data_IF_820044628151
#
_entry.id   IF_820044628151
#
_cell.length_a   1.000
_cell.length_b   1.000
_cell.length_c   1.000
_cell.angle_alpha   90.00
_cell.angle_beta   90.00
_cell.angle_gamma   90.00
#
_symmetry.space_group_name_H-M   'P 1'
#
loop_
_entity.id
_entity.type
_entity.pdbx_description
1 polymer ?
#
# COMPACT_ATOMS: atom_id res chain seq x y z
N UNK A 1 8.49 46.06 -20.27
CA UNK A 1 7.48 45.38 -19.53
C UNK A 1 8.18 43.59 -19.96
N UNK A 2 9.33 43.45 -19.28
CA UNK A 2 10.02 42.28 -19.82
C UNK A 2 9.43 41.67 -18.42
N UNK A 3 8.72 39.60 -18.78
CA UNK A 3 8.21 39.12 -17.95
C UNK A 3 9.54 38.27 -17.95
N UNK A 4 10.34 37.97 -16.39
CA UNK A 4 10.96 36.79 -16.28
C UNK A 4 10.27 35.56 -16.16
N UNK A 5 10.58 34.82 -16.77
CA UNK A 5 10.09 33.68 -16.86
C UNK A 5 10.57 32.96 -15.88
N UNK A 6 10.48 32.95 -14.73
CA UNK A 6 10.97 31.79 -13.10
C UNK A 6 10.64 30.18 -13.82
N UNK A 7 12.37 29.83 -14.25
CA UNK A 7 12.13 28.96 -14.52
C UNK A 7 12.02 27.59 -13.26
N UNK A 8 10.88 27.17 -12.97
CA UNK A 8 10.37 25.94 -12.36
C UNK A 8 11.31 25.23 -12.78
N UNK A 9 12.71 24.48 -11.75
CA UNK A 9 13.25 23.13 -11.96
C UNK A 9 12.24 22.25 -11.33
N UNK A 10 11.94 21.63 -12.31
CA UNK A 10 10.91 20.18 -12.22
C UNK A 10 11.69 19.36 -11.43
N UNK A 11 11.26 19.93 -9.64
CA UNK A 11 11.94 18.71 -8.85
C UNK A 11 11.56 17.06 -9.08
N UNK A 12 12.57 16.39 -8.52
CA UNK A 12 12.73 14.85 -8.95
C UNK A 12 11.58 14.03 -8.36
N UNK A 13 10.50 14.55 -8.59
CA UNK A 13 8.99 13.64 -7.56
C UNK A 13 9.24 11.97 -8.15
N UNK A 14 10.22 11.57 -9.06
CA UNK A 14 10.50 10.05 -9.04
C UNK A 14 11.38 9.95 -7.96
N UNK A 15 11.91 10.63 -7.19
CA UNK A 15 13.09 10.16 -5.74
C UNK A 15 11.68 10.06 -4.83
N UNK A 16 11.05 10.53 -4.38
CA UNK A 16 9.63 10.07 -3.32
C UNK A 16 8.80 8.94 -3.78
N UNK A 17 8.58 8.80 -5.22
CA UNK A 17 7.75 7.72 -5.78
C UNK A 17 9.07 6.35 -5.67
N UNK A 18 10.13 6.61 -6.12
CA UNK A 18 11.11 5.51 -5.83
C UNK A 18 11.64 4.81 -4.91
N UNK A 19 11.48 5.83 -3.76
CA UNK A 19 11.87 5.22 -2.43
C UNK A 19 10.66 4.27 -2.16
N UNK A 20 9.65 4.18 -2.62
CA UNK A 20 8.00 3.17 -2.65
C UNK A 20 8.29 2.33 -3.81
N UNK A 21 9.02 2.59 -4.61
CA UNK A 21 9.40 1.63 -5.84
C UNK A 21 10.21 0.52 -6.30
N UNK A 22 11.43 0.52 -5.10
CA UNK A 22 12.67 0.17 -5.10
C UNK A 22 13.02 -0.80 -4.27
N UNK A 23 11.76 -1.35 -4.11
CA UNK A 23 11.38 -3.11 -2.68
C UNK A 23 10.89 -3.64 -3.68
N UNK A 24 11.36 -3.90 -5.08
CA UNK A 24 11.11 -5.23 -5.61
C UNK A 24 11.93 -6.11 -6.43
N UNK A 25 12.74 -5.90 -6.14
CA UNK A 25 14.37 -6.83 -6.98
C UNK A 25 15.10 -7.29 -5.87
N UNK A 26 14.97 -8.42 -5.35
CA UNK A 26 15.75 -8.59 -4.27
C UNK A 26 15.76 -10.37 -4.53
N UNK A 27 16.77 -10.87 -5.12
CA UNK A 27 17.30 -12.68 -5.58
C UNK A 27 17.46 -13.25 -4.44
N UNK A 28 16.71 -14.09 -4.03
CA UNK A 28 17.01 -15.12 -2.96
C UNK A 28 17.75 -16.01 -3.27
N UNK A 29 18.92 -15.90 -2.58
CA UNK A 29 19.96 -17.18 -2.51
C UNK A 29 20.09 -18.60 -0.90
N UNK A 30 19.11 -19.19 -0.70
CA UNK A 30 19.03 -20.29 -0.08
C UNK A 30 20.47 -20.79 0.52
N UNK A 31 20.33 -21.25 2.17
CA UNK A 31 21.47 -22.34 2.40
C UNK A 31 20.32 -22.36 3.56
N UNK A 32 19.81 -23.68 3.33
CA UNK A 32 20.01 -24.91 4.96
C UNK A 32 21.31 -25.32 5.66
N UNK A 33 21.14 -25.35 6.98
CA UNK A 33 21.69 -26.80 7.38
C UNK A 33 20.19 -27.51 8.41
N UNK A 34 20.37 -28.42 8.34
CA UNK A 34 19.51 -29.68 8.90
C UNK A 34 20.06 -30.31 9.69
N UNK A 35 19.39 -30.59 10.96
CA UNK A 35 19.68 -30.88 12.05
C UNK A 35 18.20 -32.16 12.57
N UNK A 36 18.52 -33.31 12.43
CA UNK A 36 17.62 -34.33 13.28
C UNK A 36 17.64 -34.41 14.35
N UNK A 37 16.74 -34.69 15.31
CA UNK A 37 16.49 -36.05 16.29
C UNK A 37 15.01 -36.08 16.56
N UNK A 38 14.51 -37.37 16.56
CA UNK A 38 13.61 -38.34 16.54
C UNK A 38 13.22 -38.36 18.08
N UNK A 39 12.12 -38.30 18.14
CA UNK A 39 11.38 -39.54 19.51
C UNK A 39 9.82 -39.19 19.34
N UNK A 40 9.52 -40.12 19.19
CA UNK A 40 8.45 -41.32 18.88
C UNK A 40 7.31 -41.27 20.53
N UNK A 41 6.35 -41.00 20.42
CA UNK A 41 5.36 -40.95 21.57
C UNK A 41 3.59 -41.00 20.66
N UNK A 42 3.25 -42.12 20.63
CA UNK A 42 2.57 -43.48 20.52
C UNK A 42 0.82 -42.18 21.11
N UNK A 43 0.38 -41.88 20.85
CA UNK A 43 -1.03 -41.53 22.05
C UNK A 43 -2.09 -40.78 20.20
N UNK A 44 -3.62 -42.10 20.43
CA UNK A 44 -4.52 -42.51 19.69
C UNK A 44 -4.80 -40.95 19.50
N UNK A 45 -5.76 -41.02 17.91
CA UNK A 45 -6.64 -40.06 17.33
C UNK A 45 -7.79 -39.27 18.27
N UNK A 46 -7.76 -37.85 18.43
CA UNK A 46 -8.80 -37.47 18.10
C UNK A 46 -9.14 -36.09 17.49
N UNK A 47 -10.11 -36.85 16.46
CA UNK A 47 -10.42 -36.03 15.21
C UNK A 47 -11.43 -34.93 15.32
N UNK A 48 -11.60 -33.80 16.28
CA UNK A 48 -12.51 -32.81 16.03
C UNK A 48 -12.40 -31.58 17.05
N UNK A 49 -11.50 -30.79 16.95
CA UNK A 49 -11.58 -28.98 17.39
C UNK A 49 -10.62 -28.75 16.65
N UNK A 50 -10.46 -28.57 15.45
CA UNK A 50 -9.78 -27.57 14.61
C UNK A 50 -10.89 -25.97 15.31
N UNK A 51 -9.71 -25.82 16.01
CA UNK A 51 -9.66 -24.40 16.86
C UNK A 51 -10.36 -22.98 15.85
N UNK A 52 -11.64 -22.78 16.56
CA UNK A 52 -11.58 -21.55 16.47
C UNK A 52 -11.08 -20.58 17.44
N UNK A 53 -9.91 -20.69 17.99
CA UNK A 53 -9.43 -19.59 19.00
C UNK A 53 -8.34 -19.30 17.86
N UNK A 54 -8.06 -19.52 17.06
CA UNK A 54 -6.58 -18.97 16.03
C UNK A 54 -7.18 -18.38 15.37
N UNK A 55 -8.67 -17.89 14.71
CA UNK A 55 -9.61 -17.29 13.99
C UNK A 55 -9.20 -15.90 14.57
N UNK A 56 -9.26 -15.32 15.54
CA UNK A 56 -8.94 -13.85 15.91
C UNK A 56 -7.94 -13.27 15.92
N UNK A 57 -7.50 -12.94 14.93
CA UNK A 57 -5.67 -12.02 15.21
C UNK A 57 -6.07 -11.11 15.45
N UNK A 58 -5.25 -10.60 17.32
CA UNK A 58 -5.47 -9.43 17.44
C UNK A 58 -4.55 -8.58 17.32
N UNK A 59 -4.89 -7.15 17.25
CA UNK A 59 -4.53 -5.88 16.52
C UNK A 59 -3.70 -5.07 18.10
N UNK A 60 -2.77 -3.92 17.62
CA UNK A 60 -2.52 -3.18 18.19
C UNK A 60 -2.30 -1.90 17.28
N UNK A 61 -1.95 -0.43 17.98
CA UNK A 61 -1.70 0.28 17.26
C UNK A 61 -1.05 1.41 17.89
N UNK A 62 -0.21 2.45 17.39
CA UNK A 62 0.55 3.04 17.35
C UNK A 62 0.25 4.93 16.26
N UNK A 63 -0.27 5.25 17.36
CA UNK A 63 -0.76 7.17 16.98
C UNK A 63 -0.03 7.93 17.83
N UNK A 64 0.58 8.61 16.58
CA UNK A 64 1.62 9.66 16.41
C UNK A 64 0.65 11.35 15.88
N UNK A 65 0.52 12.14 16.72
CA UNK A 65 -0.27 13.73 16.17
C UNK A 65 0.77 14.84 16.90
N UNK A 66 1.67 15.16 16.14
CA UNK A 66 3.00 15.93 16.48
C UNK A 66 3.15 17.16 14.95
N UNK A 67 3.47 17.90 15.42
CA UNK A 67 4.95 19.37 14.76
C UNK A 67 5.95 19.05 15.25
N UNK A 68 6.88 18.69 13.91
CA UNK A 68 8.57 18.34 14.36
C UNK A 68 8.72 19.80 13.82
N UNK A 69 9.86 20.43 14.57
CA UNK A 69 10.35 21.61 14.03
C UNK A 69 11.85 21.58 13.99
N UNK A 70 12.27 22.55 12.64
CA UNK A 70 14.08 22.56 13.06
C UNK A 70 14.56 23.10 13.86
N UNK A 71 13.90 24.24 14.43
CA UNK A 71 14.87 24.55 15.88
C UNK A 71 13.80 23.71 16.75
N UNK A 72 13.91 22.71 17.95
CA UNK A 72 13.22 21.90 18.78
C UNK A 72 12.32 22.93 19.91
N UNK A 73 13.55 23.53 20.49
CA UNK A 73 13.54 24.16 21.37
C UNK A 73 12.76 25.43 21.56
N UNK A 74 12.68 26.08 20.46
CA UNK A 74 12.00 27.72 20.26
C UNK A 74 10.76 27.03 19.24
N UNK A 75 10.71 26.10 19.15
CA UNK A 75 9.16 25.98 17.96
C UNK A 75 9.13 26.64 16.85
N UNK A 76 10.67 27.27 16.15
CA UNK A 76 10.51 27.67 15.24
C UNK A 76 11.51 27.26 13.58
N UNK A 77 11.30 27.72 12.33
CA UNK A 77 11.96 27.10 11.50
C UNK A 77 10.66 26.59 10.30
N UNK A 78 11.22 25.91 9.79
CA UNK A 78 10.15 25.00 8.83
C UNK A 78 10.05 24.10 9.73
N UNK A 79 8.72 23.19 9.25
CA UNK A 79 8.09 22.21 10.20
C UNK A 79 7.31 21.73 9.02
N UNK A 80 7.16 20.29 9.42
CA UNK A 80 6.48 19.22 9.51
C UNK A 80 5.53 18.48 10.62
N UNK A 81 3.96 18.85 10.52
CA UNK A 81 3.35 18.35 10.92
C UNK A 81 3.22 16.78 10.48
N UNK A 82 3.47 15.82 11.79
CA UNK A 82 3.32 14.27 10.91
C UNK A 82 2.08 13.72 11.93
N UNK A 83 1.16 13.07 11.15
CA UNK A 83 0.14 11.81 11.65
C UNK A 83 0.06 10.77 11.18
N UNK A 84 0.45 10.04 12.00
CA UNK A 84 0.78 8.52 11.52
C UNK A 84 -0.67 7.52 12.87
N UNK A 85 -1.19 6.23 11.60
CA UNK A 85 -2.16 5.95 12.71
C UNK A 85 -1.63 4.15 12.12
N UNK A 86 -0.91 3.78 12.56
CA UNK A 86 0.08 2.58 12.42
C UNK A 86 -0.75 1.63 12.91
N UNK A 87 -1.72 0.70 12.30
CA UNK A 87 -2.16 -0.74 12.94
C UNK A 87 -1.32 -1.94 12.29
N UNK A 88 -1.22 -3.04 13.80
CA UNK A 88 -0.57 -4.11 13.49
C UNK A 88 -0.41 -4.74 14.14
N UNK A 89 -0.52 -6.56 13.50
CA UNK A 89 -0.89 -7.56 14.26
C UNK A 89 -0.10 -7.94 15.24
N UNK A 90 -0.82 -8.25 16.34
CA UNK A 90 -0.31 -8.45 18.01
C UNK A 90 -0.15 -10.07 17.97
N UNK A 91 1.41 -10.57 18.54
CA UNK A 91 1.57 -11.54 18.93
C UNK A 91 1.93 -12.46 17.81
N UNK A 92 2.38 -12.30 16.50
CA UNK A 92 3.04 -12.61 15.30
C UNK A 92 4.11 -12.34 14.46
N UNK A 93 5.32 -12.37 14.99
CA UNK A 93 6.58 -11.20 14.52
C UNK A 93 6.80 -11.60 13.11
N UNK A 94 6.32 -12.43 12.28
CA UNK A 94 6.45 -12.46 10.92
C UNK A 94 5.58 -11.48 10.16
N UNK A 95 4.29 -11.89 10.86
CA UNK A 95 3.09 -10.83 10.41
C UNK A 95 3.80 -9.41 10.63
N UNK A 96 4.18 -9.03 11.80
CA UNK A 96 4.82 -7.43 12.12
C UNK A 96 5.95 -6.99 11.37
N UNK A 97 7.03 -8.23 10.44
CA UNK A 97 7.86 -8.10 9.81
C UNK A 97 7.39 -7.57 8.18
N UNK A 98 6.12 -7.98 7.91
CA UNK A 98 5.64 -7.91 7.25
C UNK A 98 4.75 -6.76 6.65
N UNK A 99 3.80 -6.24 8.23
CA UNK A 99 3.47 -5.18 8.30
C UNK A 99 4.27 -3.36 8.46
N UNK A 100 5.48 -4.24 8.82
CA UNK A 100 6.49 -2.92 8.81
C UNK A 100 7.71 -2.55 7.73
N UNK A 101 7.77 -3.46 6.83
CA UNK A 101 8.22 -3.84 5.53
C UNK A 101 6.90 -2.85 4.72
N UNK A 102 5.65 -3.28 4.24
CA UNK A 102 5.03 -3.05 3.82
C UNK A 102 4.66 -1.05 4.17
N UNK A 103 4.36 -1.00 5.69
CA UNK A 103 3.84 0.31 5.78
C UNK A 103 5.38 1.00 5.47
N UNK A 104 6.56 1.16 6.64
CA UNK A 104 7.72 1.90 5.82
C UNK A 104 9.02 1.27 5.32
N UNK A 105 8.92 0.47 4.26
CA UNK A 105 9.92 -0.23 3.57
C UNK A 105 10.57 -1.26 4.25
N UNK A 106 11.72 -1.75 3.67
CA UNK A 106 12.69 -3.06 3.36
C UNK A 106 13.18 -3.28 4.79
N UNK A 107 14.02 -1.93 4.85
CA UNK A 107 15.06 -1.77 5.68
C UNK A 107 14.65 -1.49 7.51
N UNK A 108 12.98 -1.42 7.29
CA UNK A 108 12.44 -1.37 8.87
C UNK A 108 11.68 -2.95 9.15
N UNK A 109 11.68 -3.96 8.49
CA UNK A 109 10.91 -4.74 8.46
C UNK A 109 11.23 -5.63 9.57
N UNK A 110 13.00 -5.84 10.12
CA UNK A 110 12.68 -6.60 11.24
C UNK A 110 13.23 -5.66 12.91
N UNK A 111 12.84 -4.63 12.52
CA UNK A 111 12.29 -3.81 13.87
C UNK A 111 11.08 -3.80 14.36
N UNK A 112 11.30 -3.54 15.82
CA UNK A 112 9.74 -3.10 16.49
C UNK A 112 8.90 -2.33 16.02
N UNK A 113 7.27 -2.23 16.13
CA UNK A 113 6.70 -1.43 15.89
C UNK A 113 7.09 0.02 15.98
N UNK A 114 7.38 0.13 17.35
CA UNK A 114 7.53 1.59 17.69
C UNK A 114 8.94 1.95 17.62
N UNK A 115 9.74 0.93 17.32
CA UNK A 115 11.27 1.20 16.61
C UNK A 115 11.33 1.80 14.91
N UNK A 116 10.36 1.11 14.42
CA UNK A 116 10.10 1.44 13.06
C UNK A 116 9.11 3.07 12.67
N UNK A 117 8.45 3.22 14.16
CA UNK A 117 7.95 4.50 13.62
C UNK A 117 8.71 5.53 14.56
N UNK A 118 9.90 5.51 15.46
CA UNK A 118 10.24 6.58 15.72
C UNK A 118 11.44 6.37 14.48
N UNK A 119 11.93 5.52 13.87
CA UNK A 119 12.84 5.98 12.53
C UNK A 119 11.96 6.51 11.86
N UNK A 120 10.95 6.25 10.97
CA UNK A 120 10.26 6.90 10.42
C UNK A 120 10.41 8.34 10.53
N UNK A 121 10.12 8.90 11.52
CA UNK A 121 9.66 10.23 11.72
C UNK A 121 10.92 10.81 11.68
N UNK A 122 12.32 10.18 12.15
CA UNK A 122 13.15 10.43 11.59
C UNK A 122 13.69 10.89 9.98
N UNK A 123 13.20 9.60 9.36
CA UNK A 123 13.32 9.96 7.90
C UNK A 123 12.58 11.22 7.22
N UNK A 124 11.18 11.35 7.67
CA UNK A 124 10.13 12.66 7.97
C UNK A 124 10.78 13.47 7.77
N UNK A 125 11.76 14.01 9.67
CA UNK A 125 12.15 15.38 9.74
C UNK A 125 13.47 15.55 8.45
N UNK A 126 14.15 14.42 8.69
CA UNK A 126 15.50 14.95 7.59
C UNK A 126 14.80 15.35 6.28
N UNK A 127 13.94 14.58 5.61
CA UNK A 127 13.38 15.04 4.05
C UNK A 127 12.32 16.05 4.31
N UNK A 128 11.67 16.54 5.16
CA UNK A 128 10.59 17.47 5.31
C UNK A 128 10.94 18.84 5.38
N UNK A 129 12.42 19.16 6.65
CA UNK A 129 12.44 19.97 7.36
C UNK A 129 14.05 20.28 6.67
N UNK A 130 14.89 19.06 6.08
CA UNK A 130 16.54 19.45 6.28
C UNK A 130 16.76 19.39 4.57
N UNK A 131 15.60 19.60 3.68
CA UNK A 131 16.18 19.80 2.38
C UNK A 131 16.96 20.80 1.89
N UNK A 132 17.63 21.11 0.99
CA UNK A 132 18.32 22.25 0.85
C UNK A 132 18.00 22.90 -0.15
N UNK A 133 16.65 22.55 -0.90
CA UNK A 133 15.98 22.96 -2.19
C UNK A 133 15.32 23.59 -1.19
N UNK A 134 14.55 23.67 -0.04
CA UNK A 134 13.60 24.09 0.18
C UNK A 134 13.43 25.23 0.81
N UNK A 135 14.61 25.85 1.13
CA UNK A 135 15.13 26.91 2.05
C UNK A 135 15.84 28.26 1.56
N UNK A 136 16.19 28.05 0.00
CA UNK A 136 17.07 28.82 -0.56
C UNK A 136 15.98 30.06 -0.90
N UNK A 137 16.56 31.31 -0.69
CA UNK A 137 15.85 32.40 -0.36
C UNK A 137 15.11 33.66 0.10
N UNK A 138 14.61 32.58 1.16
CA UNK A 138 13.82 32.28 2.06
C UNK A 138 14.29 32.86 3.43
N UNK A 139 13.43 34.44 4.04
CA UNK A 139 13.82 35.17 5.14
C UNK A 139 13.69 34.11 6.01
N UNK A 140 13.64 34.26 7.74
CA UNK A 140 14.18 33.62 8.74
C UNK A 140 12.50 33.62 9.10
N UNK A 141 11.47 34.63 9.12
CA UNK A 141 10.04 34.35 9.25
C UNK A 141 9.23 34.02 7.83
N UNK A 142 9.89 34.19 6.88
CA UNK A 142 8.71 33.00 6.07
C UNK A 142 8.89 31.78 6.12
N UNK A 143 10.52 31.16 6.67
CA UNK A 143 10.74 29.51 7.16
C UNK A 143 9.71 29.78 8.61
N UNK A 144 9.77 30.48 9.12
CA UNK A 144 8.38 30.09 10.73
C UNK A 144 7.61 29.48 9.85
N UNK A 145 6.78 30.33 8.85
CA UNK A 145 5.57 30.39 8.10
C UNK A 145 5.25 28.81 7.75
N UNK A 146 6.10 27.93 6.68
CA UNK A 146 6.62 27.41 6.27
C UNK A 146 6.11 25.78 7.22
N UNK A 147 5.18 25.22 6.78
CA UNK A 147 4.87 23.77 7.19
C UNK A 147 4.43 22.53 5.65
N UNK A 148 5.16 21.86 5.94
CA UNK A 148 4.79 20.37 5.34
C UNK A 148 3.84 19.49 6.34
N UNK A 149 3.16 18.87 5.07
CA UNK A 149 2.47 17.59 6.03
C UNK A 149 2.92 16.31 5.29
N UNK A 150 2.44 15.43 6.68
CA UNK A 150 2.22 13.45 6.61
C UNK A 150 0.99 13.46 7.17
N UNK A 151 0.52 12.55 6.28
CA UNK A 151 -0.19 11.78 7.08
C UNK A 151 0.15 10.13 6.37
N UNK A 152 -0.39 9.31 7.41
CA UNK A 152 -0.07 8.01 7.28
C UNK A 152 -0.78 7.35 7.49
N UNK A 153 -1.35 6.16 7.72
CA UNK A 153 -2.21 5.12 7.74
C UNK A 153 -2.58 4.10 7.82
N UNK A 154 -2.54 3.05 8.06
CA UNK A 154 -3.07 1.50 7.46
C UNK A 154 -4.52 1.40 7.74
N UNK A 155 -5.81 0.84 7.24
CA UNK A 155 -6.48 0.12 7.06
C UNK A 155 -6.84 -1.69 6.91
N UNK A 156 -7.40 -2.01 7.74
CA UNK A 156 -7.67 -3.29 7.03
C UNK A 156 -9.12 -3.59 6.55
N UNK A 157 -8.88 -3.94 5.14
CA UNK A 157 -10.25 -4.12 4.30
C UNK A 157 -10.94 -5.37 4.75
N UNK A 158 -10.07 -6.61 4.76
CA UNK A 158 -10.71 -7.95 5.11
C UNK A 158 -9.62 -8.57 5.43
N UNK A 159 -10.23 -9.39 6.73
CA UNK A 159 -9.19 -10.71 7.21
C UNK A 159 -9.84 -12.12 7.12
N UNK A 160 -9.51 -13.05 6.82
CA UNK A 160 -9.99 -14.23 7.41
C UNK A 160 -9.38 -14.87 7.67
N UNK A 161 -9.40 -16.45 7.46
CA UNK A 161 -8.54 -17.63 8.15
C UNK A 161 -6.85 -17.60 6.61
N UNK A 162 -7.18 -17.09 5.85
CA UNK A 162 -6.56 -17.51 4.35
C UNK A 162 -5.71 -15.86 4.03
N UNK A 163 -6.25 -15.10 4.26
CA UNK A 163 -6.04 -13.58 3.67
C UNK A 163 -5.71 -12.23 4.98
N UNK A 164 -5.12 -11.71 4.64
CA UNK A 164 -5.41 -10.05 5.23
C UNK A 164 -5.10 -9.03 4.14
N UNK A 165 -5.80 -8.32 3.72
CA UNK A 165 -5.69 -7.35 2.78
C UNK A 165 -6.13 -5.99 3.42
N UNK A 166 -4.88 -5.31 3.76
CA UNK A 166 -4.15 -4.07 4.27
C UNK A 166 -3.93 -3.05 2.94
N UNK A 167 -4.21 -1.41 3.35
CA UNK A 167 -4.53 -0.84 2.50
C UNK A 167 -2.94 0.11 3.22
N UNK A 168 -2.56 0.89 2.77
CA UNK A 168 -1.62 1.83 3.29
C UNK A 168 -1.89 3.15 2.70
N UNK A 169 -2.56 3.94 3.23
CA UNK A 169 -2.92 5.29 2.66
C UNK A 169 -2.07 6.29 3.53
N UNK A 170 -1.15 7.05 2.00
CA UNK A 170 0.12 8.36 2.68
C UNK A 170 -0.55 8.79 1.54
N UNK A 171 -0.54 10.24 2.52
CA UNK A 171 -0.80 11.71 2.08
C UNK A 171 0.26 13.11 2.34
N UNK A 172 0.73 13.82 1.54
CA UNK A 172 1.70 14.39 1.93
C UNK A 172 1.75 15.80 1.40
N UNK A 173 2.27 17.06 1.95
CA UNK A 173 2.10 18.21 1.09
C UNK A 173 3.45 18.74 1.53
N UNK A 174 4.38 18.92 0.69
CA UNK A 174 5.71 19.62 0.95
C UNK A 174 5.53 21.30 1.00
N UNK A 175 6.47 22.26 1.98
CA UNK A 175 6.24 23.32 1.52
C UNK A 175 6.38 24.34 0.40
N UNK A 176 5.88 24.65 -0.09
CA UNK A 176 6.09 25.65 -1.32
C UNK A 176 4.96 24.23 -2.61
N UNK A 177 4.29 23.67 -2.28
CA UNK A 177 4.08 22.95 -3.65
C UNK A 177 2.71 23.52 -3.87
N UNK A 178 2.26 23.34 -4.94
CA UNK A 178 1.02 23.50 -5.34
C UNK A 178 -0.42 23.09 -4.87
N UNK A 179 -0.11 21.72 -4.70
CA UNK A 179 -1.38 21.19 -4.02
C UNK A 179 -0.36 19.71 -3.32
N UNK A 180 -0.89 19.30 -2.50
CA UNK A 180 -0.77 17.56 -1.67
C UNK A 180 -1.04 16.18 -2.83
N UNK A 181 -0.22 15.44 -2.22
CA UNK A 181 -0.18 14.35 -3.25
C UNK A 181 -0.70 13.48 -1.61
N UNK A 182 -1.65 12.46 -2.39
CA UNK A 182 -2.13 11.31 -1.94
C UNK A 182 -1.88 10.18 -2.78
N UNK A 183 -2.03 8.50 -1.91
CA UNK A 183 -2.56 7.69 -2.74
C UNK A 183 -2.54 6.43 -1.95
N UNK A 184 -2.95 4.91 -2.35
CA UNK A 184 -3.11 4.09 -1.32
C UNK A 184 -2.26 3.10 -1.85
N UNK A 185 -1.24 2.12 -0.95
CA UNK A 185 -0.67 1.19 -1.82
C UNK A 185 -1.56 0.01 -0.46
N UNK A 186 -1.85 -1.38 -1.70
CA UNK A 186 -2.30 -2.44 -1.20
C UNK A 186 -1.35 -3.25 -0.92
N UNK A 187 -1.58 -4.39 -0.06
CA UNK A 187 -0.70 -5.52 0.30
C UNK A 187 -1.48 -6.50 0.53
N UNK A 188 -1.81 -7.81 -0.16
CA UNK A 188 -2.46 -9.26 0.34
C UNK A 188 -1.24 -9.68 0.74
N UNK A 189 -1.71 -10.08 2.34
CA UNK A 189 -0.78 -11.22 3.13
C UNK A 189 -1.35 -12.63 2.83
N UNK A 190 -1.01 -13.66 2.52
CA UNK A 190 -1.33 -15.16 2.81
C UNK A 190 -0.83 -15.48 4.39
N UNK A 191 -1.83 -15.41 5.08
CA UNK A 191 -1.40 -15.88 6.73
C UNK A 191 -0.91 -16.75 6.77
N UNK A 192 -1.11 -17.84 6.21
CA UNK A 192 -0.57 -19.42 6.42
C UNK A 192 1.03 -19.28 6.22
N UNK A 193 1.30 -19.07 4.94
CA UNK A 193 2.29 -18.85 4.15
C UNK A 193 3.72 -17.42 4.54
N UNK A 194 2.82 -16.88 5.33
CA UNK A 194 3.51 -15.58 6.22
C UNK A 194 4.20 -14.57 4.51
N UNK A 195 3.64 -14.61 3.89
CA UNK A 195 4.12 -13.82 2.43
C UNK A 195 2.90 -13.22 1.70
N UNK A 196 3.62 -11.51 0.86
CA UNK A 196 2.67 -11.64 0.09
C UNK A 196 1.94 -12.08 -0.83
N UNK A 197 0.88 -11.74 -1.49
CA UNK A 197 0.14 -12.25 -2.64
C UNK A 197 -0.06 -11.39 -4.01
N UNK A 198 0.59 -11.46 -4.97
CA UNK A 198 0.67 -10.52 -6.00
C UNK A 198 -0.37 -10.91 -7.27
N UNK A 199 -0.51 -10.64 -7.96
CA UNK A 199 -1.41 -10.35 -8.99
C UNK A 199 -0.49 -12.05 -9.87
N UNK A 200 0.49 -12.27 -9.76
CA UNK A 200 1.23 -13.43 -10.14
C UNK A 200 0.68 -15.09 -9.61
N UNK A 201 0.61 -14.65 -8.17
CA UNK A 201 0.64 -15.87 -7.58
C UNK A 201 -1.11 -16.46 -7.62
N UNK A 202 -1.84 -15.58 -8.17
CA UNK A 202 -3.83 -15.54 -9.13
C UNK A 202 -3.89 -15.84 -10.00
N UNK A 203 -2.85 -15.77 -11.17
CA UNK A 203 -3.34 -15.93 -12.40
C UNK A 203 -2.14 -16.45 -13.42
N UNK A 204 -2.80 -17.21 -14.35
CA UNK A 204 -1.99 -17.77 -14.97
C UNK A 204 -0.76 -17.03 -16.18
N UNK A 205 -0.03 -17.33 -16.55
CA UNK A 205 1.18 -16.51 -17.18
C UNK A 205 1.08 -15.92 -18.32
N UNK A 206 0.70 -14.40 -18.83
CA UNK A 206 0.45 -13.87 -19.80
C UNK A 206 -1.16 -13.27 -19.33
N UNK A 207 -1.63 -13.37 -18.01
CA UNK A 207 -3.35 -12.89 -17.52
C UNK A 207 -3.25 -11.46 -18.14
N UNK A 208 -2.20 -10.75 -18.32
CA UNK A 208 -2.18 -9.04 -17.68
C UNK A 208 -3.10 -8.73 -19.18
N UNK A 209 -3.31 -9.05 -20.30
CA UNK A 209 -4.24 -8.82 -21.42
C UNK A 209 -5.92 -8.78 -21.26
N UNK A 210 -5.90 -10.38 -20.64
CA UNK A 210 -7.25 -10.70 -20.56
C UNK A 210 -7.89 -10.12 -18.95
N UNK A 211 -7.18 -9.75 -17.88
CA UNK A 211 -7.26 -9.19 -16.71
C UNK A 211 -7.62 -7.50 -17.28
N UNK A 212 -6.87 -6.97 -18.01
CA UNK A 212 -6.84 -5.65 -18.55
C UNK A 212 -8.63 -5.73 -19.11
N UNK A 213 -9.00 -6.44 -20.21
CA UNK A 213 -10.22 -6.17 -20.87
C UNK A 213 -11.31 -6.71 -19.66
N UNK A 214 -11.24 -7.25 -18.61
CA UNK A 214 -11.83 -7.65 -17.55
C UNK A 214 -12.28 -6.16 -16.52
N UNK A 215 -10.97 -5.80 -16.01
CA UNK A 215 -11.23 -4.52 -15.46
C UNK A 215 -11.61 -3.48 -16.45
N UNK A 216 -11.27 -3.38 -17.57
CA UNK A 216 -12.19 -1.89 -18.10
C UNK A 216 -13.84 -2.55 -18.18
N UNK A 217 -13.90 -3.46 -18.53
CA UNK A 217 -15.59 -4.39 -18.50
C UNK A 217 -16.20 -3.63 -17.55
N UNK A 218 -15.28 -4.01 -16.04
CA UNK A 218 -16.26 -4.12 -14.88
C UNK A 218 -15.71 -2.28 -14.41
N UNK A 219 -15.05 -1.55 -14.62
CA UNK A 219 -15.12 -0.27 -14.84
C UNK A 219 -16.29 0.52 -15.25
N UNK A 220 -16.96 0.14 -15.91
CA UNK A 220 -18.57 0.58 -16.48
C UNK A 220 -19.42 0.49 -15.25
N UNK A 221 -19.26 -1.05 -14.80
CA UNK A 221 -19.88 -1.49 -13.88
C UNK A 221 -19.90 -0.44 -12.51
N UNK A 222 -18.48 -0.40 -12.14
CA UNK A 222 -18.39 0.28 -11.16
C UNK A 222 -18.77 1.66 -10.98
N UNK A 223 -19.22 2.28 -12.24
CA UNK A 223 -19.66 3.91 -12.67
C UNK A 223 -20.69 4.08 -13.06
N UNK A 224 -21.21 3.09 -13.07
CA UNK A 224 -22.89 2.79 -13.68
C UNK A 224 -22.75 3.40 -15.08
N UNK A 225 -21.51 3.15 -16.05
CA UNK A 225 -21.99 3.68 -17.43
C UNK A 225 -21.87 2.24 -18.53
N UNK A 226 -22.68 2.89 -19.28
CA UNK A 226 -22.80 1.51 -20.58
C UNK A 226 -21.91 1.40 -21.10
N UNK A 227 -21.47 2.67 -21.50
CA UNK A 227 -20.07 2.75 -22.82
C UNK A 227 -19.02 3.05 -22.43
N UNK A 228 -17.48 3.17 -22.92
CA UNK A 228 -16.55 3.64 -22.90
C UNK A 228 -16.47 4.92 -22.81
N UNK A 229 -16.62 5.86 -23.98
CA UNK A 229 -16.95 6.84 -23.88
C UNK A 229 -17.68 7.63 -22.45
N UNK A 230 -19.10 7.14 -22.46
CA UNK A 230 -19.93 7.83 -20.70
C UNK A 230 -18.72 7.78 -19.80
N UNK A 231 -18.10 6.77 -19.74
CA UNK A 231 -16.77 6.56 -18.79
C UNK A 231 -15.77 7.85 -18.63
N UNK A 232 -15.31 7.71 -19.74
CA UNK A 232 -14.50 9.16 -20.09
C UNK A 232 -14.98 10.52 -19.96
N UNK A 233 -16.34 11.00 -20.88
CA UNK A 233 -16.53 11.90 -20.80
C UNK A 233 -17.20 12.18 -19.24
N UNK A 234 -17.34 11.54 -18.74
CA UNK A 234 -18.43 12.03 -17.52
C UNK A 234 -17.94 11.84 -16.07
N UNK A 235 -17.06 10.81 -16.21
CA UNK A 235 -16.08 10.15 -15.08
C UNK A 235 -14.97 10.97 -15.10
N UNK A 236 -14.05 11.15 -16.45
CA UNK A 236 -12.84 12.05 -16.72
C UNK A 236 -11.39 10.36 -16.57
N UNK A 237 -12.19 9.08 -17.03
CA UNK A 237 -11.72 7.91 -16.59
C UNK A 237 -10.77 7.02 -18.01
N UNK A 238 -9.54 7.17 -18.09
CA UNK A 238 -8.80 6.95 -19.48
C UNK A 238 -9.37 5.45 -19.14
N UNK A 239 -9.66 4.37 -20.45
CA UNK A 239 -10.17 3.07 -20.17
C UNK A 239 -9.49 2.53 -21.34
N UNK A 240 -8.28 3.29 -21.75
CA UNK A 240 -7.37 2.47 -22.71
C UNK A 240 -5.91 2.53 -21.77
N UNK A 241 -5.94 3.17 -20.53
CA UNK A 241 -5.12 2.99 -19.07
C UNK A 241 -5.41 1.69 -18.18
N UNK A 242 -6.18 1.33 -18.45
CA UNK A 242 -6.93 0.59 -16.97
C UNK A 242 -6.25 -0.37 -17.59
N UNK A 243 -5.35 -1.18 -16.65
CA UNK A 243 -4.22 -2.11 -16.71
C UNK A 243 -3.95 -2.68 -15.45
N UNK A 244 -3.60 -4.20 -15.48
CA UNK A 244 -3.24 -4.72 -14.12
C UNK A 244 -1.93 -3.96 -13.41
N UNK A 245 -2.10 -3.76 -12.19
CA UNK A 245 -1.23 -2.81 -11.27
C UNK A 245 -0.99 -2.96 -9.99
N UNK A 246 -1.00 -4.86 -9.46
CA UNK A 246 -0.93 -5.16 -8.43
C UNK A 246 -1.41 -4.36 -7.02
N UNK A 247 -2.22 -3.35 -7.15
CA UNK A 247 -2.74 -2.45 -6.18
C UNK A 247 -4.40 -3.04 -6.52
N UNK A 248 -4.50 -3.86 -5.69
CA UNK A 248 -6.09 -4.68 -4.89
C UNK A 248 -5.91 -5.36 -3.19
N UNK A 249 -7.37 -5.01 -3.41
CA UNK A 249 -7.88 -5.88 -2.39
C UNK A 249 -8.61 -6.96 -2.30
N UNK A 250 -8.46 -8.15 -1.70
CA UNK A 250 -9.17 -9.35 -1.98
C UNK A 250 -10.17 -9.61 -0.67
N UNK A 251 -11.59 -9.63 -0.53
CA UNK A 251 -12.62 -10.10 -0.11
C UNK A 251 -13.54 -11.63 -0.57
N UNK A 252 -14.38 -11.83 0.37
CA UNK A 252 -15.08 -12.71 0.19
C UNK A 252 -15.82 -13.05 -1.15
N UNK A 253 -16.28 -11.55 -1.71
CA UNK A 253 -16.69 -11.00 -2.77
C UNK A 253 -15.74 -11.02 -4.41
N UNK A 254 -15.04 -10.66 -4.38
CA UNK A 254 -13.89 -10.13 -5.02
C UNK A 254 -12.46 -9.61 -4.98
N UNK A 255 -12.11 -8.61 -6.12
CA UNK A 255 -11.10 -8.39 -5.97
C UNK A 255 -11.40 -6.77 -6.48
N UNK A 256 -11.29 -5.49 -5.57
CA UNK A 256 -10.93 -4.18 -5.55
C UNK A 256 -9.53 -3.52 -6.02
N UNK A 257 -9.80 -3.59 -7.29
CA UNK A 257 -8.16 -2.45 -7.91
C UNK A 257 -8.31 -1.09 -7.38
N UNK A 258 -7.40 -0.39 -7.30
CA UNK A 258 -7.40 0.58 -6.75
C UNK A 258 -6.02 1.60 -8.04
N UNK A 259 -5.99 2.33 -8.25
CA UNK A 259 -5.28 3.35 -9.49
C UNK A 259 -5.67 4.96 -8.53
N UNK A 260 -4.16 4.96 -8.15
CA UNK A 260 -3.95 6.62 -7.61
C UNK A 260 -3.94 7.48 -8.31
N UNK A 261 -4.17 9.17 -8.32
CA UNK A 261 -3.68 9.91 -9.04
C UNK A 261 -2.77 10.06 -9.72
N UNK A 262 -3.25 10.17 -10.84
CA UNK A 262 -3.03 10.66 -12.34
C UNK A 262 -2.31 9.19 -12.98
N UNK A 263 -2.96 7.90 -12.55
CA UNK A 263 -2.73 6.62 -13.03
C UNK A 263 -3.60 6.68 -14.46
N UNK A 264 -4.72 6.46 -14.35
CA UNK A 264 -5.69 6.58 -15.38
C UNK A 264 -6.88 7.49 -15.53
N UNK A 265 -6.33 8.95 -14.38
CA UNK A 265 -7.80 10.19 -14.68
C UNK A 265 -6.66 10.86 -14.43
N UNK A 266 -7.20 12.61 -14.51
CA UNK A 266 -6.30 13.67 -13.84
C UNK A 266 -6.49 13.84 -12.11
N UNK A 267 -5.72 14.47 -11.93
CA UNK A 267 -5.68 14.96 -10.39
C UNK A 267 -7.60 15.22 -9.29
N UNK A 268 -8.47 15.79 -10.58
CA UNK A 268 -9.26 16.22 -9.84
C UNK A 268 -10.06 14.84 -9.96
N UNK A 269 -10.31 14.04 -10.62
CA UNK A 269 -11.43 12.80 -10.45
C UNK A 269 -10.82 11.90 -8.93
N UNK A 270 -9.65 12.22 -8.71
CA UNK A 270 -8.91 11.65 -7.40
C UNK A 270 -8.69 9.53 -8.00
N UNK A 271 -8.76 9.01 -6.12
CA UNK A 271 -8.29 7.80 -6.99
C UNK A 271 -9.65 6.94 -7.74
N UNK A 272 -9.26 6.14 -8.48
CA UNK A 272 -10.21 5.30 -9.02
C UNK A 272 -9.99 4.19 -8.74
N UNK A 273 -11.48 3.11 -8.17
CA UNK A 273 -11.76 2.04 -7.75
C UNK A 273 -12.36 1.28 -8.67
N UNK A 274 -12.14 -0.21 -8.94
CA UNK A 274 -12.70 -1.09 -9.99
C UNK A 274 -13.19 -2.33 -8.61
N UNK A 275 -14.12 -2.73 -8.73
CA UNK A 275 -14.69 -4.03 -8.04
C UNK A 275 -14.66 -4.93 -9.41
N UNK A 276 -14.03 -6.42 -9.22
CA UNK A 276 -14.21 -7.40 -10.09
C UNK A 276 -14.87 -8.73 -8.90
N UNK A 277 -15.91 -9.01 -9.29
CA UNK A 277 -16.07 -10.27 -8.18
C UNK A 277 -15.45 -11.48 -8.95
N UNK A 278 -15.02 -12.14 -7.99
CA UNK A 278 -14.15 -13.54 -8.16
C UNK A 278 -14.72 -14.30 -9.90
N UNK A 279 -15.83 -14.65 -9.79
CA UNK A 279 -16.96 -15.50 -10.98
C UNK A 279 -16.04 -15.32 -12.10
N UNK A 280 -15.36 -13.92 -12.06
CA UNK A 280 -15.47 -13.23 -13.49
C UNK A 280 -13.93 -13.44 -13.63
N UNK A 281 -13.31 -13.74 -13.06
CA UNK A 281 -11.77 -14.08 -13.08
C UNK A 281 -10.93 -15.67 -13.54
N UNK A 282 -11.99 -16.37 -13.32
CA UNK A 282 -12.20 -17.77 -13.24
C UNK A 282 -10.82 -18.30 -14.68
N UNK A 283 -11.75 -17.79 -15.75
CA UNK A 283 -10.92 -18.14 -16.96
C UNK A 283 -9.27 -17.75 -16.98
N UNK A 284 -8.71 -16.93 -15.96
CA UNK A 284 -7.20 -16.04 -16.37
C UNK A 284 -6.76 -16.99 -14.69
N UNK A 285 -7.57 -17.82 -13.31
CA UNK A 285 -6.94 -18.30 -12.31
C UNK A 285 -6.01 -19.19 -12.55
N UNK A 286 -4.48 -19.06 -11.84
CA UNK A 286 -3.72 -20.49 -11.84
C UNK A 286 -4.32 -21.59 -10.96
N UNK A 287 -3.62 -22.88 -11.66
CA UNK A 287 -4.41 -23.94 -10.60
C UNK A 287 -3.79 -23.75 -9.66
N UNK A 288 -4.90 -23.74 -8.38
CA UNK A 288 -4.54 -23.81 -6.86
C UNK A 288 -4.23 -22.06 -6.66
N UNK A 289 -5.03 -21.45 -7.35
CA UNK A 289 -5.09 -19.64 -6.74
C UNK A 289 -5.94 -19.68 -5.53
N UNK A 290 -5.72 -19.14 -4.62
CA UNK A 290 -6.29 -19.37 -3.40
C UNK A 290 -7.70 -18.98 -3.51
N UNK A 291 -8.35 -17.86 -4.55
CA UNK A 291 -9.35 -17.66 -5.23
C UNK A 291 -10.47 -18.39 -5.17
N UNK A 292 -10.04 -19.65 -5.80
CA UNK A 292 -10.75 -20.58 -5.69
C UNK A 292 -11.69 -21.13 -4.48
N UNK A 293 -10.98 -20.73 -3.41
CA UNK A 293 -11.72 -20.87 -2.09
C UNK A 293 -12.98 -20.09 -1.68
N UNK A 294 -13.09 -18.47 -2.32
CA UNK A 294 -14.40 -17.59 -2.47
C UNK A 294 -15.20 -18.13 -3.63
N UNK A 295 -14.96 -18.94 -4.80
CA UNK A 295 -16.16 -19.40 -5.53
C UNK A 295 -16.93 -20.56 -4.91
N UNK A 296 -18.02 -20.54 -5.53
CA UNK A 296 -19.41 -21.79 -5.33
C UNK A 296 -18.77 -22.75 -5.76
N UNK A 297 -19.05 -24.08 -5.22
CA UNK A 297 -18.59 -25.24 -5.46
C UNK A 297 -18.39 -25.44 -6.84
N UNK A 298 -19.66 -25.35 -7.20
CA UNK A 298 -19.76 -25.63 -8.92
C UNK A 298 -18.74 -25.12 -10.37
N UNK A 299 -17.85 -24.25 -9.58
CA UNK A 299 -16.73 -23.53 -10.31
C UNK A 299 -15.16 -23.09 -9.62
N UNK A 300 -15.29 -24.93 -8.77
CA UNK A 300 -13.75 -24.71 -8.23
C UNK A 300 -13.17 -26.03 -9.26
#
# INVERSE_FOLDING_TARGET
MLYSFVKVKTMNYQRALTLTLLALSGVVLSFLPSCSSCSKGTGSADSTALDSANLTLAWDSIVIDDTYYDNPETKRGPSVYVNIAYLYPKGDSALIHLFNRFTFGDSFAQLSPQEAVARYIKEVETEYIYSPDSTEGYTPEDLDKMRSHLELRNKIHYVDSLVISVEKMLSTYFMGAVHGMYGSSISNVDRKAHSVISEGDLFVDGYAADLSKILQRYALSSYGRKTQQELEEKEGIYVSDIAPNDNFTIDEKGLTYYYNLYEIAPYAVGQVKIFVPHEALVGILRPNSLLYHYLPETNQ
#
